data_IF_315029250038
#
_entry.id   IF_315029250038
#
_cell.length_a   1.000
_cell.length_b   1.000
_cell.length_c   1.000
_cell.angle_alpha   90.00
_cell.angle_beta   90.00
_cell.angle_gamma   90.00
#
_symmetry.space_group_name_H-M   'P 1'
#
loop_
_entity.id
_entity.type
_entity.pdbx_description
1 polymer ?
#
# COMPACT_ATOMS: atom_id res chain seq x y z
N UNK A 1 6.85 -18.44 -19.26
CA UNK A 1 8.00 -17.94 -18.15
C UNK A 1 7.86 -16.69 -17.88
N UNK A 2 7.68 -15.80 -17.29
CA UNK A 2 7.86 -14.58 -16.03
C UNK A 2 8.86 -14.28 -15.77
N UNK A 3 9.07 -13.07 -15.73
CA UNK A 3 9.74 -11.81 -15.20
C UNK A 3 9.48 -11.58 -13.21
N UNK A 4 10.19 -12.37 -12.68
CA UNK A 4 10.18 -12.21 -11.69
C UNK A 4 10.78 -11.41 -10.31
N UNK A 5 10.12 -10.40 -10.07
CA UNK A 5 10.88 -9.17 -9.01
C UNK A 5 10.28 -9.19 -7.75
N UNK A 6 11.34 -9.40 -6.90
CA UNK A 6 10.87 -9.43 -5.11
C UNK A 6 10.17 -7.53 -5.04
N UNK A 7 10.49 -6.88 -5.39
CA UNK A 7 10.02 -5.07 -4.89
C UNK A 7 10.58 -4.80 -6.69
N UNK A 8 9.61 -3.12 -7.08
CA UNK A 8 9.32 -2.59 -8.00
C UNK A 8 10.29 -1.50 -8.15
N UNK A 9 11.05 -1.35 -7.68
CA UNK A 9 12.47 -0.12 -7.42
C UNK A 9 12.84 0.30 -9.02
N UNK A 10 13.90 1.12 -8.79
CA UNK A 10 14.33 1.62 -10.09
C UNK A 10 15.28 0.73 -10.83
N UNK A 11 16.29 -0.14 -9.95
CA UNK A 11 17.13 -1.19 -10.23
C UNK A 11 15.96 -2.61 -11.30
N UNK A 12 14.92 -2.44 -10.48
CA UNK A 12 13.91 -3.61 -11.02
C UNK A 12 13.24 -2.90 -12.78
N UNK A 13 12.97 -1.94 -12.11
CA UNK A 13 12.64 -0.99 -13.76
C UNK A 13 13.79 -0.57 -14.48
N UNK A 14 14.70 -0.35 -14.30
CA UNK A 14 15.87 -0.45 -15.89
C UNK A 14 16.36 -2.16 -15.80
N UNK A 15 16.13 -2.88 -15.38
CA UNK A 15 16.33 -4.02 -15.56
C UNK A 15 15.32 -4.87 -16.69
N UNK A 16 13.95 -4.60 -16.14
CA UNK A 16 12.35 -4.88 -16.79
C UNK A 16 12.40 -3.92 -18.27
N UNK A 17 13.07 -2.97 -18.33
CA UNK A 17 13.37 -1.77 -19.59
C UNK A 17 14.25 -2.63 -20.34
N UNK A 18 15.62 -3.28 -19.91
CA UNK A 18 16.69 -3.68 -20.61
C UNK A 18 16.14 -5.10 -21.14
N UNK A 19 15.27 -5.73 -20.46
CA UNK A 19 14.80 -7.00 -20.77
C UNK A 19 13.89 -6.94 -22.36
N UNK A 20 13.37 -5.91 -21.73
CA UNK A 20 12.27 -5.59 -23.56
C UNK A 20 12.47 -4.91 -24.40
N UNK A 21 13.88 -4.27 -24.34
CA UNK A 21 14.52 -3.86 -25.57
C UNK A 21 15.53 -5.23 -25.93
N UNK A 22 16.09 -6.31 -25.29
CA UNK A 22 16.18 -7.31 -25.71
C UNK A 22 15.41 -8.24 -26.74
N UNK A 23 14.38 -8.03 -26.66
CA UNK A 23 12.95 -8.41 -27.15
C UNK A 23 12.44 -9.75 -26.23
N UNK A 24 12.68 -9.29 -25.02
CA UNK A 24 11.65 -10.45 -24.29
C UNK A 24 10.35 -10.02 -23.90
N UNK A 25 9.32 -10.74 -23.79
CA UNK A 25 8.29 -10.42 -24.24
C UNK A 25 7.36 -11.00 -22.87
N UNK A 26 8.31 -11.65 -21.76
CA UNK A 26 7.39 -12.32 -20.75
C UNK A 26 6.70 -11.16 -19.54
N UNK A 27 5.93 -11.36 -19.22
CA UNK A 27 4.60 -10.62 -18.19
C UNK A 27 6.00 -10.34 -16.83
N UNK A 28 5.91 -9.29 -16.46
CA UNK A 28 6.44 -8.67 -15.49
C UNK A 28 5.73 -9.01 -14.20
N UNK A 29 6.30 -9.67 -13.25
CA UNK A 29 5.23 -10.06 -11.56
C UNK A 29 6.36 -9.54 -10.47
N UNK A 30 5.64 -8.76 -9.56
CA UNK A 30 6.07 -8.27 -8.45
C UNK A 30 5.94 -9.00 -6.88
N UNK A 31 6.43 -9.90 -6.17
CA UNK A 31 6.27 -10.31 -5.37
C UNK A 31 5.73 -9.22 -4.04
N UNK A 32 6.51 -8.25 -3.64
CA UNK A 32 5.97 -6.83 -2.62
C UNK A 32 5.67 -5.47 -3.92
N UNK A 33 3.76 -5.31 -3.48
CA UNK A 33 3.37 -4.56 -3.96
C UNK A 33 2.91 -3.39 -2.77
N UNK A 34 3.78 -2.34 -3.86
CA UNK A 34 3.60 -0.91 -2.77
C UNK A 34 2.61 -0.15 -3.40
N UNK A 35 1.07 -0.63 -4.13
CA UNK A 35 0.23 -0.07 -4.47
C UNK A 35 0.32 0.80 -5.85
N UNK A 36 1.23 0.87 -6.40
CA UNK A 36 2.12 2.00 -7.04
C UNK A 36 2.39 1.11 -8.43
N UNK A 37 1.83 0.01 -8.95
CA UNK A 37 2.76 -0.93 -9.85
C UNK A 37 2.17 -0.01 -10.94
N UNK A 38 2.90 -0.15 -12.33
CA UNK A 38 2.44 0.08 -13.41
C UNK A 38 1.96 -0.59 -14.43
N UNK A 39 1.25 -0.28 -15.19
CA UNK A 39 0.15 -1.12 -15.93
C UNK A 39 1.12 -2.42 -16.88
N UNK A 40 0.38 -3.49 -17.01
CA UNK A 40 1.21 -4.69 -17.29
C UNK A 40 2.46 -5.13 -16.61
N UNK A 41 1.82 -4.88 -15.45
CA UNK A 41 3.35 -5.21 -13.95
C UNK A 41 2.18 -6.16 -13.14
N UNK A 42 2.54 -7.11 -12.45
CA UNK A 42 1.32 -7.76 -12.21
C UNK A 42 1.81 -8.19 -10.65
N UNK A 43 0.87 -8.58 -9.47
CA UNK A 43 1.08 -8.93 -8.05
C UNK A 43 0.37 -9.81 -7.58
N UNK A 44 1.12 -11.02 -6.80
CA UNK A 44 -0.17 -11.76 -6.09
C UNK A 44 -0.92 -11.04 -5.83
N UNK A 45 -0.49 -9.79 -4.70
CA UNK A 45 -1.85 -9.11 -4.44
C UNK A 45 -2.79 -8.68 -4.92
N UNK A 46 -2.45 -7.71 -6.54
CA UNK A 46 -3.60 -7.57 -7.12
C UNK A 46 -4.42 -8.86 -7.25
N UNK A 47 -4.09 -9.91 -7.74
CA UNK A 47 -4.86 -11.34 -7.81
C UNK A 47 -5.76 -11.51 -6.48
N UNK A 48 -5.24 -11.41 -5.61
CA UNK A 48 -6.03 -11.39 -4.38
C UNK A 48 -6.90 -10.79 -4.39
N UNK A 49 -6.79 -9.22 -4.72
CA UNK A 49 -7.73 -7.92 -4.48
C UNK A 49 -8.97 -7.72 -5.64
N UNK A 50 -9.19 -8.93 -6.43
CA UNK A 50 -9.63 -8.90 -7.65
C UNK A 50 -9.19 -7.75 -8.76
N UNK A 51 -8.13 -7.36 -8.85
CA UNK A 51 -7.78 -6.15 -9.39
C UNK A 51 -6.66 -6.61 -10.77
N UNK A 52 -6.44 -7.78 -10.79
CA UNK A 52 -5.82 -8.29 -12.12
C UNK A 52 -6.41 -8.65 -13.30
N UNK A 53 -6.00 -7.65 -14.25
CA UNK A 53 -6.55 -7.64 -15.66
C UNK A 53 -7.74 -6.34 -15.58
N UNK A 54 -8.15 -5.74 -14.42
CA UNK A 54 -9.11 -4.78 -13.97
C UNK A 54 -8.35 -3.43 -14.81
N UNK A 55 -9.72 -2.63 -15.54
CA UNK A 55 -9.41 -1.75 -15.72
C UNK A 55 -10.29 -0.48 -14.90
N UNK A 56 -9.33 -0.50 -13.98
CA UNK A 56 -9.83 0.61 -12.76
C UNK A 56 -9.67 2.01 -13.07
N UNK A 57 -10.56 2.69 -12.88
CA UNK A 57 -10.58 4.22 -12.91
C UNK A 57 -9.81 5.06 -11.84
N UNK A 58 -9.33 5.95 -11.88
CA UNK A 58 -8.88 6.79 -10.28
C UNK A 58 -7.58 7.48 -10.40
N UNK A 59 -7.29 8.36 -9.55
CA UNK A 59 -6.16 8.80 -9.20
C UNK A 59 -5.93 8.70 -7.97
N UNK A 60 -3.93 8.45 -7.54
CA UNK A 60 -3.63 8.64 -6.12
C UNK A 60 -4.44 10.09 -5.23
N UNK A 61 -4.54 9.78 -4.38
CA UNK A 61 -4.71 10.54 -2.86
C UNK A 61 -3.81 11.69 -2.89
N UNK A 62 -4.14 13.13 -2.96
CA UNK A 62 -3.40 13.94 -2.65
C UNK A 62 -3.68 14.51 -0.82
N UNK A 63 -2.48 14.79 -0.25
CA UNK A 63 -2.43 14.63 1.36
C UNK A 63 -3.65 15.55 1.78
N UNK A 64 -4.40 16.89 1.11
CA UNK A 64 -5.44 17.48 1.49
C UNK A 64 -6.55 16.75 1.44
N UNK A 65 -6.41 15.03 0.83
CA UNK A 65 -7.74 14.72 1.00
C UNK A 65 -7.71 13.48 1.81
N UNK A 66 -6.50 13.38 2.66
CA UNK A 66 -6.60 12.53 3.61
C UNK A 66 -8.37 12.98 4.58
N UNK A 67 -8.71 12.09 4.89
CA UNK A 67 -9.73 12.37 5.75
C UNK A 67 -10.11 12.48 7.30
N UNK A 68 -9.61 13.32 7.85
CA UNK A 68 -9.19 13.93 9.23
C UNK A 68 -10.50 13.97 10.44
N UNK A 69 -10.46 14.25 11.84
CA UNK A 69 -11.35 14.64 12.37
C UNK A 69 -11.62 16.10 12.65
N UNK A 70 -12.66 16.93 12.54
CA UNK A 70 -12.70 17.79 12.59
C UNK A 70 -11.92 18.67 13.51
N UNK A 71 -11.40 20.14 13.03
CA UNK A 71 -10.43 20.80 13.49
C UNK A 71 -9.06 20.11 13.46
N UNK A 72 -8.80 19.19 13.14
CA UNK A 72 -7.35 18.90 12.68
C UNK A 72 -6.70 19.05 11.43
N UNK A 73 -5.03 20.03 11.61
CA UNK A 73 -4.39 20.38 10.53
C UNK A 73 -3.34 19.32 9.85
N UNK A 74 -3.32 19.44 8.68
CA UNK A 74 -1.98 19.32 7.54
C UNK A 74 -0.97 20.53 7.68
N UNK A 75 -0.30 19.96 7.90
CA UNK A 75 1.21 20.83 7.58
C UNK A 75 2.11 19.91 6.89
N UNK A 76 2.47 20.28 5.61
CA UNK A 76 3.07 19.73 4.38
C UNK A 76 4.11 20.62 3.72
N UNK A 77 4.85 19.66 3.32
CA UNK A 77 6.22 19.86 2.39
C UNK A 77 5.95 19.46 1.32
N UNK A 78 6.82 19.52 0.22
CA UNK A 78 7.66 18.64 -0.83
C UNK A 78 7.84 17.62 -0.57
N UNK A 79 8.17 17.04 0.75
CA UNK A 79 8.73 15.66 0.60
C UNK A 79 7.80 14.55 1.84
N UNK A 80 6.81 15.55 2.55
CA UNK A 80 5.90 14.82 3.44
C UNK A 80 4.84 15.38 4.17
N UNK A 81 4.25 15.08 4.88
CA UNK A 81 3.26 15.92 5.70
C UNK A 81 3.22 15.38 7.10
N UNK A 82 2.82 16.40 8.04
CA UNK A 82 2.15 15.84 9.43
C UNK A 82 0.41 16.32 9.59
N UNK A 83 0.03 15.21 10.83
CA UNK A 83 -1.18 15.71 10.73
C UNK A 83 -1.35 15.93 12.55
N UNK A 84 -1.72 17.17 12.45
CA UNK A 84 -1.84 18.37 14.18
C UNK A 84 -3.21 17.93 14.72
N UNK A 85 -2.91 17.92 15.97
CA UNK A 85 -4.39 18.18 16.33
C UNK A 85 -4.04 19.36 17.82
N UNK A 86 -4.59 20.36 17.46
CA UNK A 86 -4.15 21.39 18.69
C UNK A 86 -2.55 21.84 18.95
N UNK A 87 -1.81 21.48 17.21
CA UNK A 87 -0.05 21.23 17.79
C UNK A 87 0.33 20.30 18.06
N UNK A 88 -0.08 19.30 18.39
CA UNK A 88 0.36 17.76 18.90
C UNK A 88 0.14 16.79 17.68
N UNK A 89 1.38 16.74 17.55
CA UNK A 89 1.21 15.64 15.96
C UNK A 89 0.74 14.36 16.30
N UNK A 90 -0.45 13.86 14.97
CA UNK A 90 -0.90 12.82 15.46
C UNK A 90 -0.82 11.59 14.33
N UNK A 91 -0.01 12.16 12.89
CA UNK A 91 0.56 11.33 12.19
C UNK A 91 1.85 11.51 11.50
N UNK A 92 2.09 11.04 10.81
CA UNK A 92 2.84 11.40 9.56
C UNK A 92 2.36 11.15 8.15
N UNK A 93 2.61 11.64 7.19
CA UNK A 93 1.84 11.71 5.79
C UNK A 93 3.32 11.34 4.62
N UNK A 94 3.37 10.07 4.04
CA UNK A 94 4.23 9.71 3.52
C UNK A 94 3.96 9.40 2.41
N UNK A 95 4.81 10.12 1.14
CA UNK A 95 4.25 10.45 -0.16
C UNK A 95 4.93 9.27 -1.35
N UNK A 96 4.02 8.79 -2.09
CA UNK A 96 4.81 8.26 -3.39
C UNK A 96 5.92 9.07 -3.38
N UNK A 97 7.53 8.16 -4.00
CA UNK A 97 8.52 9.19 -4.31
C UNK A 97 9.17 9.39 -5.63
N UNK A 98 8.44 8.43 -6.41
CA UNK A 98 8.69 8.54 -8.14
C UNK A 98 8.33 9.91 -8.53
N UNK A 99 7.13 11.09 -8.13
CA UNK A 99 6.72 12.09 -8.94
C UNK A 99 6.85 13.05 -7.94
N UNK A 100 7.31 12.99 -7.43
CA UNK A 100 7.29 15.11 -6.41
C UNK A 100 5.78 15.53 -6.49
N UNK A 101 4.14 14.71 -6.72
CA UNK A 101 3.38 15.05 -6.87
C UNK A 101 2.93 14.95 -5.26
N UNK A 102 3.02 15.22 -4.25
CA UNK A 102 2.82 15.02 -3.17
C UNK A 102 1.08 13.76 -2.90
N UNK A 103 1.57 12.90 -3.73
CA UNK A 103 0.74 11.43 -3.49
C UNK A 103 1.07 11.01 -2.37
N UNK A 104 -0.02 10.74 -1.86
CA UNK A 104 -0.31 9.86 -0.50
C UNK A 104 -0.09 8.55 -0.83
N UNK A 105 1.09 7.65 -0.02
CA UNK A 105 1.38 6.31 -0.09
C UNK A 105 1.22 5.65 0.74
N UNK A 106 1.21 6.16 2.81
CA UNK A 106 0.72 5.98 3.46
C UNK A 106 0.67 7.27 5.02
N UNK A 107 -0.41 6.72 5.51
CA UNK A 107 -0.89 7.57 6.47
C UNK A 107 -0.19 6.85 8.13
N UNK A 108 0.58 7.01 8.91
CA UNK A 108 1.91 6.70 9.63
C UNK A 108 0.68 7.17 11.41
N UNK A 109 -0.79 6.64 11.79
CA UNK A 109 -1.25 7.17 13.16
C UNK A 109 -0.06 6.62 14.34
N UNK A 110 -0.44 7.77 15.23
CA UNK A 110 0.66 8.02 16.26
C UNK A 110 -0.10 7.73 17.71
N UNK A 111 0.11 7.35 18.56
CA UNK A 111 -0.23 7.09 19.68
C UNK A 111 0.14 8.52 20.68
N UNK A 112 -0.31 8.70 21.77
CA UNK A 112 0.03 9.86 22.61
C UNK A 112 1.47 9.85 22.83
N UNK A 113 2.26 8.94 22.68
CA UNK A 113 4.13 8.70 23.24
C UNK A 113 4.77 8.85 21.82
N UNK A 114 4.15 9.37 20.56
CA UNK A 114 4.54 9.61 19.20
C UNK A 114 5.00 7.80 18.12
N UNK A 115 4.28 6.85 18.76
CA UNK A 115 4.60 5.60 18.61
C UNK A 115 3.66 5.11 17.81
N UNK A 116 4.08 4.69 16.47
CA UNK A 116 2.89 3.89 15.14
C UNK A 116 2.53 3.54 16.02
N UNK A 117 1.12 3.16 15.92
CA UNK A 117 -0.54 2.49 16.14
C UNK A 117 -0.92 1.78 14.92
N UNK A 118 -0.90 2.59 13.81
CA UNK A 118 -1.66 2.24 12.74
C UNK A 118 -1.01 3.03 11.49
N UNK A 119 -0.93 2.66 10.38
CA UNK A 119 -0.60 2.45 9.00
C UNK A 119 -1.52 2.08 7.91
N UNK A 120 -2.28 3.52 7.63
CA UNK A 120 -3.07 3.38 6.39
C UNK A 120 -2.41 3.54 4.93
N UNK A 121 -2.77 2.55 4.29
CA UNK A 121 -1.97 2.55 3.02
C UNK A 121 -2.78 2.44 1.61
N UNK A 122 -2.30 3.27 0.99
CA UNK A 122 -3.06 4.49 -0.31
C UNK A 122 -2.45 3.93 -1.56
N UNK A 123 -2.89 3.13 -2.68
CA UNK A 123 -2.68 2.85 -4.03
C UNK A 123 -2.65 4.25 -4.98
N UNK A 124 -2.32 4.27 -6.41
CA UNK A 124 -2.41 4.66 -7.66
C UNK A 124 -3.67 5.13 -7.87
N UNK A 125 -5.15 4.21 -7.36
CA UNK A 125 -6.20 4.65 -7.68
C UNK A 125 -7.16 5.64 -6.57
N UNK A 126 -5.96 5.37 -5.48
CA UNK A 126 -6.94 6.50 -4.14
C UNK A 126 -7.60 6.43 -3.62
N UNK A 127 -7.33 4.90 -3.34
CA UNK A 127 -8.68 4.24 -2.02
C UNK A 127 -6.96 3.55 -0.97
N UNK A 128 -7.47 3.34 0.26
CA UNK A 128 -6.74 2.53 1.23
C UNK A 128 -7.20 0.91 1.18
N UNK A 129 -6.12 0.71 0.48
CA UNK A 129 -5.84 -0.86 0.33
C UNK A 129 -5.58 -1.77 1.53
N UNK A 130 -4.44 -1.46 2.29
CA UNK A 130 -4.42 -2.02 3.35
C UNK A 130 -4.32 -1.09 4.59
N UNK A 131 -4.57 -2.00 5.71
CA UNK A 131 -3.98 -0.96 7.00
C UNK A 131 -3.26 -2.30 8.05
N UNK A 132 -2.21 -1.40 8.04
CA UNK A 132 -1.20 -2.46 9.29
C UNK A 132 -1.70 -1.56 10.76
N UNK A 133 -1.67 -2.57 11.38
CA UNK A 133 -1.56 -2.35 12.84
C UNK A 133 -0.59 -2.75 13.41
N UNK A 134 -0.64 -2.08 14.42
CA UNK A 134 1.31 -2.06 15.16
C UNK A 134 1.66 -2.12 16.57
N UNK A 135 2.26 -3.12 17.34
CA UNK A 135 2.43 -3.19 18.68
C UNK A 135 2.79 -2.28 19.44
N UNK A 136 2.99 -1.95 20.81
CA UNK A 136 3.11 -1.41 21.84
C UNK A 136 4.39 -1.05 21.45
N UNK A 137 5.50 -1.60 21.07
CA UNK A 137 6.73 -0.90 20.25
C UNK A 137 6.71 -0.31 18.87
N UNK A 138 5.86 -0.48 18.02
CA UNK A 138 5.65 0.48 16.68
C UNK A 138 5.73 -0.69 16.03
N UNK A 139 6.39 -2.08 16.53
CA UNK A 139 6.30 -3.04 15.54
C UNK A 139 5.15 -3.54 14.26
N UNK A 140 4.81 -3.57 12.97
CA UNK A 140 3.89 -4.31 12.22
C UNK A 140 3.46 -5.55 13.03
N UNK A 141 2.52 -6.00 13.49
CA UNK A 141 1.63 -7.23 13.72
C UNK A 141 0.57 -7.42 12.58
N UNK A 142 -0.19 -6.45 12.09
CA UNK A 142 -1.20 -7.41 11.41
C UNK A 142 -1.17 -6.48 9.97
N UNK A 143 -1.17 -6.74 8.68
CA UNK A 143 -1.89 -5.95 8.07
C UNK A 143 -3.28 -6.72 7.52
N UNK A 144 -4.15 -5.88 7.49
CA UNK A 144 -5.80 -6.20 6.51
C UNK A 144 -5.51 -5.41 5.20
N UNK A 145 -5.61 -6.33 4.16
CA UNK A 145 -6.17 -6.10 2.64
C UNK A 145 -7.44 -5.70 2.35
N UNK A 146 -7.51 -4.78 1.75
CA UNK A 146 -9.34 -4.59 1.53
C UNK A 146 -9.18 -4.45 -0.36
N UNK A 147 -10.75 -4.78 -0.69
CA UNK A 147 -11.01 -4.83 -1.99
C UNK A 147 -11.30 -3.24 -2.50
N UNK A 148 -11.52 -2.92 -3.71
CA UNK A 148 -12.06 -1.81 -3.86
C UNK A 148 -13.60 -0.96 -3.42
N UNK A 149 -14.34 -2.00 -2.95
CA UNK A 149 -15.14 -1.58 -2.36
C UNK A 149 -15.15 -2.25 -0.74
N UNK A 150 -14.54 -2.28 -0.14
CA UNK A 150 -13.70 -2.09 1.21
C UNK A 150 -14.06 -3.16 2.05
N UNK A 151 -14.37 -4.37 1.48
CA UNK A 151 -14.27 -5.83 1.76
C UNK A 151 -12.92 -5.91 2.24
N UNK A 152 -12.82 -6.54 3.50
CA UNK A 152 -11.45 -7.52 3.84
C UNK A 152 -10.96 -8.87 2.79
N UNK A 153 -10.15 -9.15 2.61
CA UNK A 153 -10.07 -9.96 1.46
C UNK A 153 -8.72 -10.95 2.32
N UNK A 154 -8.07 -10.46 2.94
CA UNK A 154 -6.30 -10.69 2.90
C UNK A 154 -5.92 -10.53 4.04
N UNK A 155 -5.61 -10.85 5.02
CA UNK A 155 -5.11 -10.78 6.04
C UNK A 155 -3.57 -11.51 6.39
N UNK A 156 -2.73 -10.40 6.46
CA UNK A 156 -0.97 -11.06 6.86
C UNK A 156 -0.40 -10.81 8.40
N UNK A 157 -0.33 -11.74 9.11
CA UNK A 157 0.43 -11.97 10.62
C UNK A 157 1.90 -11.49 10.30
N UNK A 158 2.09 -10.34 10.63
CA UNK A 158 3.62 -9.93 10.55
C UNK A 158 4.27 -11.08 11.62
N UNK A 159 4.25 -11.54 13.09
CA UNK A 159 4.74 -12.25 13.54
C UNK A 159 4.53 -13.60 13.69
N UNK A 160 4.20 -14.01 12.91
CA UNK A 160 3.67 -15.71 12.39
C UNK A 160 4.10 -15.92 11.06
N UNK A 161 3.77 -14.51 10.41
CA UNK A 161 4.24 -15.12 8.81
C UNK A 161 3.07 -15.75 8.35
N UNK A 162 1.97 -15.87 8.79
CA UNK A 162 0.75 -16.55 7.95
C UNK A 162 -0.23 -15.82 7.23
N UNK A 163 -0.99 -16.13 6.44
CA UNK A 163 -1.95 -15.32 5.44
C UNK A 163 -3.05 -16.01 5.47
N UNK A 164 -4.52 -15.27 5.91
CA UNK A 164 -6.09 -15.33 5.77
C UNK A 164 -6.42 -15.13 4.89
N UNK A 165 -7.04 -16.11 3.99
CA UNK A 165 -7.78 -15.42 2.41
C UNK A 165 -8.96 -15.48 2.91
N UNK A 166 -9.86 -14.34 2.72
CA UNK A 166 -11.49 -14.55 2.50
C UNK A 166 -12.03 -14.33 1.36
N UNK A 167 -12.81 -15.94 0.83
CA UNK A 167 -13.51 -15.65 -0.17
C UNK A 167 -14.80 -14.98 -0.40
N UNK A 168 -15.08 -14.65 -1.32
CA UNK A 168 -16.30 -13.69 -1.75
C UNK A 168 -17.61 -14.53 -1.43
N UNK A 169 -17.14 -16.15 -0.99
CA UNK A 169 -18.49 -16.51 -0.60
C UNK A 169 -18.80 -17.31 0.85
N UNK A 170 -17.62 -16.18 1.49
CA UNK A 170 -17.66 -16.79 2.94
C UNK A 170 -16.57 -18.06 3.33
N UNK A 171 -15.98 -18.42 2.55
CA UNK A 171 -14.70 -19.13 2.96
C UNK A 171 -13.42 -18.34 3.36
N UNK A 172 -13.05 -19.33 4.14
CA UNK A 172 -11.67 -19.15 4.54
C UNK A 172 -10.72 -20.04 4.21
N UNK A 173 -9.76 -19.13 3.57
CA UNK A 173 -8.32 -20.31 3.57
C UNK A 173 -7.07 -19.57 4.30
N UNK A 174 -5.94 -20.51 5.05
CA UNK A 174 -5.03 -20.08 5.97
C UNK A 174 -3.72 -20.58 5.35
N UNK A 175 -2.96 -20.01 4.67
CA UNK A 175 -1.65 -20.15 4.75
C UNK A 175 -0.76 -20.00 5.67
N UNK A 176 -0.13 -21.04 5.80
CA UNK A 176 0.89 -20.88 7.22
C UNK A 176 2.03 -21.28 6.29
N UNK A 177 3.00 -20.22 7.07
CA UNK A 177 4.27 -20.30 6.54
C UNK A 177 5.57 -21.03 7.05
#
# INVERSE_FOLDING_TARGET
MINLFFDYNQKSQDLERSLKLAGDQQPSVVIQDNGFLPEGVESPLKYFLGLAGSNLKGRPRYFNEIDLPKFWEIKADSQSGEVLDHGQKRANIRYWKNNRRRQVSQVEWLDMAGRIRVIDHYNQWGWKYAVTSCDGSGRQAMTSYFASNGQEVLIQNHLTGDYTYNLPDGGIYNFKN
#
